data_IF_592399283311
#
_entry.id   IF_592399283311
#
_cell.length_a   1.000
_cell.length_b   1.000
_cell.length_c   1.000
_cell.angle_alpha   90.00
_cell.angle_beta   90.00
_cell.angle_gamma   90.00
#
_symmetry.space_group_name_H-M   'P 1'
#
loop_
_entity.id
_entity.type
_entity.pdbx_description
1 polymer ?
#
# COMPACT_ATOMS: atom_id res chain seq x y z
N UNK A 1 -7.69 9.50 25.65
CA UNK A 1 -8.68 9.78 26.32
C UNK A 1 -9.42 8.49 26.01
N UNK A 2 -9.82 7.80 27.33
CA UNK A 2 -10.86 6.83 27.36
C UNK A 2 -12.61 6.46 27.74
N UNK A 3 -13.07 7.72 27.40
CA UNK A 3 -14.16 8.31 28.04
C UNK A 3 -15.59 7.27 27.70
N UNK A 4 -15.42 7.09 26.24
CA UNK A 4 -16.22 6.84 25.21
C UNK A 4 -16.83 4.91 25.67
N UNK A 5 -15.33 4.31 26.14
CA UNK A 5 -15.63 2.94 26.66
C UNK A 5 -16.23 3.11 28.33
N UNK A 6 -15.73 3.85 29.24
CA UNK A 6 -16.97 3.93 30.39
C UNK A 6 -18.23 3.97 30.29
N UNK A 7 -18.68 5.09 29.30
CA UNK A 7 -19.95 5.31 28.92
C UNK A 7 -20.47 4.21 28.41
N UNK A 8 -19.89 2.95 27.73
CA UNK A 8 -20.93 1.88 26.49
C UNK A 8 -20.46 0.46 28.18
N UNK A 9 -19.78 0.91 29.21
CA UNK A 9 -19.97 -0.27 29.78
C UNK A 9 -20.57 0.36 31.49
N UNK A 10 -21.05 1.44 31.13
CA UNK A 10 -22.04 1.86 32.26
C UNK A 10 -23.20 1.69 31.46
N UNK A 11 -23.87 1.87 30.39
CA UNK A 11 -25.00 1.67 29.48
C UNK A 11 -25.31 -0.16 29.47
N UNK A 12 -24.30 -0.65 29.18
CA UNK A 12 -24.14 -2.15 29.10
C UNK A 12 -24.55 -2.81 30.61
N UNK A 13 -24.09 -2.23 31.97
CA UNK A 13 -24.56 -2.35 32.91
C UNK A 13 -26.23 -2.04 33.48
N UNK A 14 -26.40 -1.06 32.95
CA UNK A 14 -27.88 0.01 33.35
C UNK A 14 -29.02 -1.00 32.23
N UNK A 15 -28.60 -1.13 30.90
CA UNK A 15 -29.37 -1.46 29.58
C UNK A 15 -30.19 -2.67 30.31
N UNK A 16 -29.81 -4.01 31.29
CA UNK A 16 -30.26 -5.20 31.84
C UNK A 16 -31.54 -4.26 33.06
N UNK A 17 -31.37 -3.40 33.27
CA UNK A 17 -32.22 -2.85 34.98
C UNK A 17 -33.44 -2.12 35.11
N UNK A 18 -34.36 -2.00 34.07
CA UNK A 18 -35.57 -2.26 33.61
C UNK A 18 -36.47 -2.70 34.87
N UNK A 19 -37.11 -1.98 35.97
CA UNK A 19 -38.25 -2.35 36.00
C UNK A 19 -37.75 -1.78 38.20
N UNK A 20 -38.63 -1.85 38.71
CA UNK A 20 -38.99 -2.01 40.54
C UNK A 20 -38.51 -2.54 41.26
N UNK A 21 -37.18 -2.20 42.30
CA UNK A 21 -36.52 -3.05 42.79
C UNK A 21 -34.77 -3.16 42.63
N UNK A 22 -34.10 -2.21 41.56
CA UNK A 22 -32.80 -2.22 41.53
C UNK A 22 -31.96 -1.04 41.68
N UNK A 23 -32.77 0.03 43.15
CA UNK A 23 -31.81 1.15 43.06
C UNK A 23 -30.09 0.95 43.50
N UNK A 24 -29.84 -0.52 44.25
CA UNK A 24 -28.67 -0.97 44.67
C UNK A 24 -27.82 -1.44 43.67
N UNK A 25 -28.34 -1.93 42.60
CA UNK A 25 -27.78 -2.11 41.44
C UNK A 25 -27.35 -1.36 40.37
N UNK A 26 -28.47 -0.04 40.48
CA UNK A 26 -27.87 1.05 39.50
C UNK A 26 -26.90 2.02 40.23
N UNK A 27 -26.66 2.01 41.81
CA UNK A 27 -25.76 2.82 41.99
C UNK A 27 -24.51 1.91 42.66
N UNK A 28 -24.11 0.50 41.97
CA UNK A 28 -23.25 -0.28 41.78
C UNK A 28 -22.67 0.21 41.06
N UNK A 29 -23.51 0.46 39.72
CA UNK A 29 -23.20 1.05 37.94
C UNK A 29 -22.73 1.95 38.11
N UNK A 30 -23.41 2.84 38.74
CA UNK A 30 -22.73 4.52 38.57
C UNK A 30 -21.82 4.72 39.83
N UNK A 31 -21.12 4.03 40.51
CA UNK A 31 -20.20 3.93 41.29
C UNK A 31 -18.85 3.52 40.34
N UNK A 32 -19.63 2.61 39.83
CA UNK A 32 -18.17 2.29 38.72
C UNK A 32 -17.87 3.24 37.40
N UNK A 33 -18.75 3.23 37.05
CA UNK A 33 -18.75 4.56 36.22
C UNK A 33 -17.90 5.73 36.74
N UNK A 34 -18.13 6.53 37.87
CA UNK A 34 -17.73 7.04 38.39
C UNK A 34 -16.27 6.90 38.38
N UNK A 35 -15.40 5.85 38.69
CA UNK A 35 -14.42 5.19 38.96
C UNK A 35 -13.40 5.51 37.75
N UNK A 36 -14.52 4.75 36.64
CA UNK A 36 -13.76 4.48 35.38
C UNK A 36 -13.41 6.17 34.87
N UNK A 37 -14.52 7.12 34.73
CA UNK A 37 -13.84 8.36 34.33
C UNK A 37 -12.76 9.07 35.26
N UNK A 38 -12.83 8.70 36.74
CA UNK A 38 -11.80 9.55 37.02
C UNK A 38 -10.24 8.68 36.88
N UNK A 39 -9.99 7.28 36.38
CA UNK A 39 -8.85 6.60 36.05
C UNK A 39 -8.42 7.64 34.94
N UNK A 40 -9.24 7.67 33.93
CA UNK A 40 -9.07 8.33 32.60
C UNK A 40 -8.59 9.86 32.51
N UNK A 41 -8.63 10.59 33.45
CA UNK A 41 -9.04 11.68 33.51
C UNK A 41 -7.74 12.86 33.22
N UNK A 42 -6.70 11.86 33.28
CA UNK A 42 -4.78 12.82 33.07
C UNK A 42 -5.14 12.72 31.45
N UNK A 43 -5.87 11.65 30.50
CA UNK A 43 -5.81 11.63 29.57
C UNK A 43 -6.94 12.05 28.43
N UNK A 44 -7.79 12.90 29.21
CA UNK A 44 -9.07 13.72 28.81
C UNK A 44 -8.90 14.83 28.88
N UNK A 45 -8.48 15.55 29.68
CA UNK A 45 -8.36 17.42 30.14
C UNK A 45 -9.28 18.32 28.74
N UNK A 46 -9.17 17.69 27.53
CA UNK A 46 -9.72 18.75 26.86
C UNK A 46 -10.70 17.79 25.82
N UNK A 47 -11.40 16.93 26.62
CA UNK A 47 -12.40 16.19 25.60
C UNK A 47 -13.71 16.44 26.38
N UNK A 48 -14.29 17.15 25.62
CA UNK A 48 -16.46 17.61 25.83
C UNK A 48 -16.53 16.41 26.68
N UNK A 49 -16.62 15.06 25.94
CA UNK A 49 -17.59 14.04 26.39
C UNK A 49 -17.06 13.32 27.66
N UNK A 50 -15.89 13.64 28.13
CA UNK A 50 -15.56 13.43 29.34
C UNK A 50 -15.85 14.51 30.23
N UNK A 51 -15.94 16.17 30.33
CA UNK A 51 -16.82 16.44 30.73
C UNK A 51 -18.39 16.51 31.46
N UNK A 52 -18.62 16.36 29.92
CA UNK A 52 -20.15 15.80 29.70
C UNK A 52 -20.61 14.55 30.95
N UNK A 53 -19.82 13.93 30.47
CA UNK A 53 -20.05 12.52 31.52
C UNK A 53 -19.68 12.08 33.11
N UNK A 54 -19.09 13.77 33.29
CA UNK A 54 -18.44 13.66 35.10
C UNK A 54 -19.84 14.29 35.29
N UNK A 55 -20.43 15.45 34.74
CA UNK A 55 -21.42 15.85 35.44
C UNK A 55 -22.76 15.36 35.68
N UNK A 56 -22.86 14.38 34.14
CA UNK A 56 -23.85 13.36 34.12
C UNK A 56 -23.59 12.36 34.80
N UNK A 57 -22.86 11.59 35.30
CA UNK A 57 -22.86 10.87 36.54
C UNK A 57 -23.04 11.38 37.98
N UNK A 58 -22.52 12.57 38.47
CA UNK A 58 -22.95 12.98 39.66
C UNK A 58 -24.21 13.60 39.74
N UNK A 59 -25.27 14.34 38.45
CA UNK A 59 -26.16 14.56 38.07
C UNK A 59 -27.09 12.76 38.77
N UNK A 60 -26.82 11.83 38.07
CA UNK A 60 -27.59 10.53 38.19
C UNK A 60 -27.53 10.00 39.16
N UNK A 61 -26.55 9.95 40.26
CA UNK A 61 -25.60 9.69 41.86
C UNK A 61 -26.91 9.89 42.57
N UNK A 62 -27.42 11.72 42.62
CA UNK A 62 -28.19 12.56 43.17
C UNK A 62 -29.82 12.27 42.76
N UNK A 63 -29.98 11.88 41.52
CA UNK A 63 -31.15 11.58 41.16
C UNK A 63 -32.00 10.29 41.79
N UNK A 64 -30.75 9.55 42.01
CA UNK A 64 -30.92 8.10 42.56
C UNK A 64 -30.50 7.54 44.10
N UNK A 65 -30.61 8.82 44.77
CA UNK A 65 -29.77 9.07 46.09
C UNK A 65 -28.74 8.05 46.37
N UNK A 66 -27.85 8.02 45.27
CA UNK A 66 -26.58 7.02 45.53
C UNK A 66 -25.46 7.59 46.64
N UNK A 67 -24.91 6.58 47.44
CA UNK A 67 -23.83 7.09 47.92
C UNK A 67 -22.81 6.83 46.78
N UNK A 68 -21.89 7.88 47.28
CA UNK A 68 -20.25 8.00 46.98
C UNK A 68 -19.48 6.67 46.82
N UNK A 69 -19.75 6.08 48.33
CA UNK A 69 -19.16 5.06 48.51
C UNK A 69 -19.83 3.73 49.07
N UNK A 70 -19.14 2.14 48.66
CA UNK A 70 -19.61 1.00 49.01
C UNK A 70 -19.68 0.44 47.33
N UNK A 71 -19.89 -0.74 47.40
CA UNK A 71 -19.87 -1.53 46.29
C UNK A 71 -19.34 -0.72 44.72
N UNK A 72 -18.09 -1.06 44.19
CA UNK A 72 -18.32 -1.40 42.70
C UNK A 72 -18.49 -2.58 42.27
N UNK A 73 -19.29 -2.59 41.04
CA UNK A 73 -19.69 -3.99 40.41
C UNK A 73 -17.69 -4.91 40.10
N UNK A 74 -17.89 -5.99 40.27
CA UNK A 74 -16.67 -6.61 40.43
C UNK A 74 -16.16 -6.60 38.38
N UNK A 75 -14.69 -5.98 38.49
CA UNK A 75 -14.07 -6.17 37.26
C UNK A 75 -14.29 -7.46 36.58
N UNK A 76 -15.03 -7.21 35.28
CA UNK A 76 -15.61 -8.25 34.58
C UNK A 76 -14.49 -8.88 34.21
N UNK A 77 -14.48 -10.52 34.68
CA UNK A 77 -13.69 -11.12 33.73
C UNK A 77 -13.12 -10.47 32.71
N UNK A 78 -11.90 -10.71 32.21
CA UNK A 78 -11.94 -10.16 30.58
C UNK A 78 -12.21 -11.45 29.88
N UNK A 79 -13.28 -11.75 28.60
CA UNK A 79 -14.42 -12.60 28.59
C UNK A 79 -12.58 -13.74 28.28
N UNK A 80 -12.42 -14.60 28.46
CA UNK A 80 -11.45 -15.45 28.18
C UNK A 80 -11.26 -15.16 26.52
N UNK A 81 -10.03 -14.65 26.47
CA UNK A 81 -9.46 -14.33 24.69
C UNK A 81 -10.25 -15.60 24.09
N UNK A 82 -10.88 -15.23 23.16
CA UNK A 82 -11.45 -16.65 22.39
C UNK A 82 -10.45 -17.71 22.22
N UNK A 83 -10.35 -18.54 22.16
CA UNK A 83 -8.96 -19.38 22.28
C UNK A 83 -9.30 -19.80 20.92
N UNK A 84 -7.88 -18.77 20.62
CA UNK A 84 -7.81 -18.43 19.28
C UNK A 84 -7.52 -19.45 18.72
N UNK A 85 -8.04 -20.44 17.64
CA UNK A 85 -8.02 -20.57 16.82
C UNK A 85 -6.33 -19.95 15.92
N UNK A 86 -5.54 -20.39 16.44
CA UNK A 86 -3.97 -19.56 16.06
C UNK A 86 -3.80 -19.90 14.32
N UNK A 87 -4.94 -20.59 13.61
CA UNK A 87 -4.52 -20.92 12.40
C UNK A 87 -5.78 -19.85 11.49
N UNK A 88 -6.60 -19.14 11.92
CA UNK A 88 -7.80 -18.55 11.44
C UNK A 88 -7.31 -17.27 11.27
N UNK A 89 -6.28 -16.12 11.97
CA UNK A 89 -6.08 -15.12 11.70
C UNK A 89 -4.89 -14.58 10.95
N UNK A 90 -3.92 -15.95 11.04
CA UNK A 90 -2.89 -15.34 10.36
C UNK A 90 -3.34 -15.61 8.73
N UNK A 91 -4.35 -16.84 8.36
CA UNK A 91 -4.55 -16.73 6.78
C UNK A 91 -5.35 -15.83 6.47
N UNK A 92 -6.19 -14.91 7.20
CA UNK A 92 -6.96 -13.60 6.53
C UNK A 92 -6.17 -12.99 5.95
N UNK A 93 -4.91 -12.59 6.44
CA UNK A 93 -4.08 -11.43 6.15
C UNK A 93 -2.58 -12.41 5.32
N UNK A 94 -3.16 -13.62 4.69
CA UNK A 94 -2.87 -14.31 3.06
C UNK A 94 -3.69 -14.13 1.95
N UNK A 95 -3.81 -13.23 1.05
CA UNK A 95 -4.65 -12.94 0.05
C UNK A 95 -5.27 -14.37 -0.74
N UNK A 96 -3.90 -15.08 -1.04
CA UNK A 96 -3.84 -16.11 -1.96
C UNK A 96 -4.76 -17.00 -1.55
N UNK A 97 -4.45 -17.62 -0.11
CA UNK A 97 -5.04 -18.57 0.75
C UNK A 97 -6.32 -18.48 1.08
N UNK A 98 -6.73 -17.09 1.58
CA UNK A 98 -8.09 -16.98 1.93
C UNK A 98 -8.95 -16.87 0.47
N UNK A 99 -8.17 -16.29 -0.84
CA UNK A 99 -8.77 -16.63 -2.42
C UNK A 99 -9.46 -17.80 -2.62
N UNK A 100 -8.62 -18.73 -2.17
CA UNK A 100 -8.57 -20.33 -2.34
C UNK A 100 -9.46 -21.02 -1.72
N UNK A 101 -9.54 -20.51 -0.06
CA UNK A 101 -11.06 -20.91 0.46
C UNK A 101 -11.65 -20.46 0.14
N UNK A 102 -12.08 -19.31 -0.43
CA UNK A 102 -13.52 -18.89 -0.99
C UNK A 102 -13.73 -19.39 -1.85
N UNK A 103 -13.05 -19.44 -2.98
CA UNK A 103 -13.44 -19.33 -4.67
C UNK A 103 -13.39 -20.73 -5.28
N UNK A 104 -12.35 -22.05 -4.39
CA UNK A 104 -11.71 -22.73 -4.70
C UNK A 104 -10.71 -22.93 -5.81
N UNK A 105 -10.33 -22.13 -6.21
CA UNK A 105 -9.18 -21.58 -7.37
C UNK A 105 -8.40 -20.69 -6.94
N UNK A 106 -7.43 -20.76 -7.39
CA UNK A 106 -6.03 -19.70 -7.43
C UNK A 106 -6.73 -18.31 -7.49
N UNK A 107 -6.21 -16.89 -7.66
CA UNK A 107 -6.81 -15.79 -7.97
C UNK A 107 -5.78 -15.52 -9.30
N UNK A 108 -6.09 -14.55 -10.35
CA UNK A 108 -5.93 -14.50 -11.30
C UNK A 108 -4.99 -12.91 -10.76
N UNK A 109 -3.52 -12.86 -11.43
CA UNK A 109 -2.87 -11.78 -11.33
C UNK A 109 -2.79 -10.89 -12.74
N UNK A 110 -2.32 -9.33 -12.41
CA UNK A 110 -2.22 -8.74 -13.29
C UNK A 110 -0.98 -8.08 -13.42
N UNK A 111 -0.17 -7.45 -14.43
CA UNK A 111 1.54 -6.68 -14.14
C UNK A 111 1.47 -5.80 -14.79
N UNK A 112 2.00 -4.49 -14.18
CA UNK A 112 2.56 -3.50 -14.69
C UNK A 112 3.82 -2.91 -14.30
N UNK A 113 4.65 -2.14 -15.18
CA UNK A 113 5.69 -1.99 -14.93
C UNK A 113 5.65 -0.07 -15.43
N UNK A 114 7.19 0.58 -15.35
CA UNK A 114 7.17 1.78 -15.17
C UNK A 114 8.93 1.63 -15.32
N UNK A 115 9.65 1.72 -16.51
CA UNK A 115 10.78 1.91 -16.56
C UNK A 115 11.14 3.00 -18.03
N UNK A 116 12.96 2.87 -17.92
CA UNK A 116 13.41 4.26 -19.00
C UNK A 116 12.72 5.35 -18.90
N UNK A 117 12.59 6.21 -20.04
CA UNK A 117 11.97 7.03 -20.31
C UNK A 117 10.56 7.01 -20.44
N UNK A 118 9.44 6.90 -19.01
CA UNK A 118 8.77 6.09 -18.36
C UNK A 118 8.02 5.31 -19.78
N UNK A 119 8.31 4.28 -19.78
CA UNK A 119 7.89 3.13 -20.74
C UNK A 119 6.82 2.27 -19.95
N UNK A 120 5.59 2.49 -19.71
CA UNK A 120 4.77 2.15 -18.92
C UNK A 120 4.19 0.90 -20.03
N UNK A 121 4.06 -0.37 -19.16
CA UNK A 121 3.62 -1.66 -19.60
C UNK A 121 2.28 -1.24 -18.78
N UNK A 122 1.25 -1.11 -19.14
CA UNK A 122 0.02 -1.19 -18.33
C UNK A 122 -0.62 -2.93 -17.84
N UNK A 123 -1.95 -3.07 -16.96
CA UNK A 123 -2.31 -4.13 -16.49
C UNK A 123 -3.00 -4.99 -17.73
N UNK A 124 -3.39 -4.02 -18.90
CA UNK A 124 -4.19 -4.90 -19.94
C UNK A 124 -2.94 -5.59 -21.02
N UNK A 125 -1.83 -5.27 -20.94
CA UNK A 125 -0.46 -5.30 -21.75
C UNK A 125 -0.22 -4.18 -22.92
N UNK A 126 -1.09 -3.20 -23.01
CA UNK A 126 -0.72 -1.97 -23.60
C UNK A 126 0.86 -1.63 -23.20
N UNK A 127 1.22 -1.38 -24.10
CA UNK A 127 2.53 -0.31 -23.74
C UNK A 127 2.70 0.88 -24.59
N UNK A 128 3.07 1.86 -23.62
CA UNK A 128 3.32 3.39 -23.65
C UNK A 128 4.97 4.17 -23.27
N UNK A 129 5.11 4.56 -24.69
CA UNK A 129 6.36 5.86 -24.11
C UNK A 129 5.97 7.04 -23.78
N UNK A 130 6.28 7.42 -22.34
CA UNK A 130 5.40 8.88 -22.10
C UNK A 130 6.59 10.00 -21.38
N UNK A 131 5.79 10.98 -21.90
CA UNK A 131 6.82 12.03 -21.23
C UNK A 131 6.75 12.30 -19.45
N UNK A 132 5.26 12.79 -19.21
CA UNK A 132 4.89 12.28 -17.66
C UNK A 132 5.76 13.36 -16.78
N UNK A 133 6.31 14.35 -16.96
CA UNK A 133 6.86 15.36 -16.23
C UNK A 133 6.58 15.60 -15.33
N UNK A 134 6.93 15.51 -14.22
CA UNK A 134 6.87 15.95 -12.85
C UNK A 134 6.49 14.73 -11.72
N UNK A 135 5.06 14.85 -10.42
CA UNK A 135 4.44 13.73 -10.24
C UNK A 135 3.25 13.15 -10.33
N UNK A 136 3.47 12.19 -11.48
CA UNK A 136 2.14 11.26 -11.57
C UNK A 136 1.73 9.97 -11.20
N UNK A 137 0.86 9.54 -10.83
CA UNK A 137 0.29 8.08 -10.12
C UNK A 137 0.52 7.37 -11.36
N UNK A 138 1.09 6.26 -10.85
CA UNK A 138 1.08 4.84 -11.51
C UNK A 138 0.22 3.97 -11.04
N UNK A 139 -0.39 4.13 -9.84
CA UNK A 139 -1.33 3.42 -9.32
C UNK A 139 -1.91 4.01 -8.19
N UNK A 140 -3.85 4.54 -8.16
CA UNK A 140 -4.55 4.87 -6.88
C UNK A 140 -5.57 4.16 -6.75
N UNK A 141 -5.68 3.24 -5.68
CA UNK A 141 -6.89 2.43 -5.64
C UNK A 141 -7.22 1.76 -4.16
N UNK A 142 -7.81 1.17 -3.66
CA UNK A 142 -8.63 1.18 -2.62
C UNK A 142 -7.38 0.28 -1.53
N UNK A 143 -6.34 -0.14 -2.01
CA UNK A 143 -5.14 -0.17 -1.32
C UNK A 143 -3.58 -0.09 -1.26
N UNK A 144 -3.14 0.64 -2.48
CA UNK A 144 -2.55 1.41 -2.45
C UNK A 144 -1.88 2.78 -3.39
N UNK A 145 -1.12 3.03 -3.24
CA UNK A 145 -1.21 4.73 -3.62
C UNK A 145 0.42 4.06 -4.31
N UNK A 146 0.88 4.36 -5.75
CA UNK A 146 2.16 4.65 -5.92
C UNK A 146 2.48 5.70 -6.95
N UNK A 147 3.38 6.70 -6.68
CA UNK A 147 3.74 8.04 -7.22
C UNK A 147 4.98 7.65 -7.88
N UNK A 148 5.24 7.81 -9.01
CA UNK A 148 6.31 8.43 -9.67
C UNK A 148 6.70 9.83 -10.01
N UNK A 149 7.95 10.16 -9.68
CA UNK A 149 8.75 11.74 -10.32
C UNK A 149 9.67 11.56 -11.34
N UNK A 150 9.25 11.88 -12.33
CA UNK A 150 10.04 12.12 -13.56
C UNK A 150 10.55 13.35 -13.57
N UNK A 151 12.20 13.52 -13.97
CA UNK A 151 12.52 14.82 -14.34
C UNK A 151 12.83 14.85 -16.17
N UNK A 152 13.31 15.67 -16.98
CA UNK A 152 14.22 15.70 -18.16
C UNK A 152 15.19 14.95 -17.80
N UNK A 153 15.57 14.32 -18.83
CA UNK A 153 17.61 14.12 -19.23
C UNK A 153 18.46 15.28 -19.01
N UNK A 154 17.84 15.81 -19.87
CA UNK A 154 18.22 16.94 -20.13
C UNK A 154 17.37 18.69 -20.24
N UNK A 155 18.20 19.42 -20.36
CA UNK A 155 17.27 20.99 -19.97
C UNK A 155 16.66 21.29 -21.59
N UNK A 156 15.12 21.08 -22.19
CA UNK A 156 14.52 21.13 -23.32
C UNK A 156 14.23 19.66 -24.18
N UNK A 157 14.80 18.71 -22.94
CA UNK A 157 14.86 17.53 -23.84
C UNK A 157 13.45 17.05 -23.14
N UNK A 158 12.42 16.11 -24.77
CA UNK A 158 11.13 15.42 -24.50
C UNK A 158 11.54 13.96 -23.32
N UNK A 159 12.54 13.35 -23.37
CA UNK A 159 12.83 12.20 -22.70
C UNK A 159 13.12 12.76 -21.07
N UNK A 160 12.30 12.29 -20.05
CA UNK A 160 12.54 11.88 -19.02
C UNK A 160 13.41 10.76 -18.25
N UNK A 161 13.57 10.82 -16.98
CA UNK A 161 13.98 9.68 -16.28
C UNK A 161 12.83 9.23 -15.08
N UNK A 162 12.66 8.43 -14.32
CA UNK A 162 11.97 8.80 -12.98
C UNK A 162 12.94 8.64 -12.11
N UNK A 163 13.07 9.08 -11.10
CA UNK A 163 13.97 10.08 -10.12
C UNK A 163 13.72 9.76 -8.40
N UNK A 164 12.13 9.40 -8.41
CA UNK A 164 11.56 9.30 -7.45
C UNK A 164 10.82 7.95 -7.34
N UNK A 165 10.26 7.45 -6.82
CA UNK A 165 8.93 6.60 -6.46
C UNK A 165 8.54 6.37 -5.37
N UNK A 166 7.39 7.18 -4.94
CA UNK A 166 6.37 6.66 -3.68
C UNK A 166 5.63 5.85 -3.79
N UNK A 167 5.65 4.91 -2.89
CA UNK A 167 4.28 3.61 -2.45
C UNK A 167 3.88 4.02 -1.20
N UNK A 168 2.95 3.99 -0.97
CA UNK A 168 1.85 3.63 0.40
C UNK A 168 0.92 3.24 0.18
N UNK A 169 1.29 2.05 1.26
CA UNK A 169 0.47 0.94 1.46
C UNK A 169 -0.68 1.54 2.36
N UNK A 170 -2.09 1.18 2.18
CA UNK A 170 -2.78 2.08 2.65
C UNK A 170 -3.68 1.22 4.19
N UNK A 171 -3.66 1.26 5.58
CA UNK A 171 -3.50 0.63 6.43
C UNK A 171 -5.02 -0.22 6.27
N UNK A 172 -4.88 -1.65 6.91
CA UNK A 172 -5.47 -2.43 7.17
C UNK A 172 -5.90 -2.98 8.16
N UNK A 173 -7.28 -2.56 8.79
CA UNK A 173 -7.55 -3.34 10.19
C UNK A 173 -6.73 -4.29 10.96
N UNK A 174 -6.94 -5.23 10.07
CA UNK A 174 -6.13 -6.91 10.66
C UNK A 174 -5.39 -7.49 10.31
N UNK A 175 -4.45 -6.46 9.13
CA UNK A 175 -3.40 -6.92 8.67
C UNK A 175 -2.05 -5.94 9.04
N UNK A 176 -2.15 -4.68 8.62
CA UNK A 176 -1.02 -3.81 8.61
C UNK A 176 -1.09 -2.00 9.20
N UNK A 177 -0.65 -1.75 9.59
CA UNK A 177 -0.59 -0.19 9.86
C UNK A 177 -0.35 0.51 8.44
N UNK A 178 -0.38 1.74 8.17
CA UNK A 178 -0.21 2.64 6.56
C UNK A 178 1.53 2.58 6.94
N UNK A 179 2.12 1.96 5.87
CA UNK A 179 3.55 2.21 5.39
C UNK A 179 3.60 3.19 4.06
N UNK A 180 5.13 3.64 4.32
CA UNK A 180 5.30 4.85 3.39
C UNK A 180 6.67 3.88 2.74
N UNK A 181 6.71 4.00 1.56
CA UNK A 181 7.96 3.29 0.70
C UNK A 181 8.72 4.39 -0.19
N UNK A 182 9.69 4.77 0.28
CA UNK A 182 10.34 5.57 -0.97
C UNK A 182 11.84 5.69 -1.49
N UNK A 183 11.99 5.30 -2.71
CA UNK A 183 13.41 4.96 -3.24
C UNK A 183 13.62 6.78 -3.84
N UNK A 184 14.95 7.27 -4.17
CA UNK A 184 15.56 8.02 -4.50
C UNK A 184 16.74 7.79 -6.03
N UNK A 185 17.16 8.56 -6.30
CA UNK A 185 18.42 8.01 -6.88
C UNK A 185 19.52 8.21 -5.82
N UNK A 186 20.28 6.73 -6.14
CA UNK A 186 21.02 6.38 -5.31
C UNK A 186 20.73 6.24 -3.93
N UNK A 187 19.74 5.64 -3.34
CA UNK A 187 18.65 5.43 -2.17
C UNK A 187 17.57 4.78 -2.42
N UNK A 188 17.77 3.39 -2.81
CA UNK A 188 16.79 2.22 -2.78
C UNK A 188 16.49 1.43 -1.40
N UNK A 189 16.07 2.02 -0.59
CA UNK A 189 16.47 1.39 0.70
C UNK A 189 15.72 -0.07 0.88
N UNK A 190 16.19 -0.81 1.56
CA UNK A 190 15.48 -2.16 2.32
C UNK A 190 14.35 -1.81 3.77
N UNK A 191 13.93 -0.81 3.88
CA UNK A 191 13.09 -0.49 4.56
C UNK A 191 11.63 0.66 4.17
N UNK A 192 11.16 0.48 5.08
CA UNK A 192 9.99 2.12 4.87
C UNK A 192 10.42 3.18 5.50
N UNK A 193 9.94 4.18 5.22
CA UNK A 193 10.28 5.55 5.83
C UNK A 193 10.95 5.46 7.29
N UNK A 194 10.00 4.88 7.80
CA UNK A 194 9.83 4.73 9.38
C UNK A 194 10.82 3.72 10.09
N UNK A 195 11.89 3.37 9.14
CA UNK A 195 12.57 2.43 9.16
C UNK A 195 12.35 0.63 9.84
N UNK A 196 10.90 0.42 9.64
CA UNK A 196 10.54 -0.90 9.47
C UNK A 196 11.24 -1.54 8.39
N UNK A 197 10.77 -3.05 8.48
CA UNK A 197 11.03 -3.75 7.34
C UNK A 197 9.79 -4.45 7.11
N UNK A 198 8.61 -4.33 7.90
CA UNK A 198 7.30 -5.30 7.92
C UNK A 198 5.81 -3.97 8.27
N UNK A 199 4.68 -4.88 7.92
CA UNK A 199 3.63 -3.53 8.34
C UNK A 199 3.17 -3.41 9.26
N UNK A 200 4.42 -3.36 10.42
CA UNK A 200 3.57 -3.27 12.25
C UNK A 200 3.70 -4.03 12.90
N UNK A 201 3.23 -4.07 14.39
CA UNK A 201 2.93 -4.91 15.18
C UNK A 201 1.80 -5.83 15.27
N UNK A 202 1.16 -5.76 14.22
CA UNK A 202 -0.27 -6.22 14.51
C UNK A 202 0.55 -7.67 13.99
N UNK A 203 -0.85 -8.36 14.45
CA UNK A 203 -0.34 -10.21 14.01
C UNK A 203 -0.37 -10.83 12.71
N UNK A 204 -1.16 -9.64 11.53
CA UNK A 204 -0.75 -9.78 10.31
C UNK A 204 0.35 -9.00 9.75
N UNK A 205 1.29 -8.44 10.38
CA UNK A 205 2.21 -7.63 10.06
C UNK A 205 3.27 -8.14 9.26
N UNK A 206 3.11 -9.32 9.52
CA UNK A 206 4.61 -9.88 8.64
C UNK A 206 3.69 -10.54 6.96
N UNK A 207 2.66 -10.46 7.16
CA UNK A 207 2.17 -10.34 5.45
C UNK A 207 2.60 -8.77 4.60
N UNK A 208 3.19 -7.84 5.12
CA UNK A 208 3.72 -6.63 4.42
C UNK A 208 5.25 -6.85 4.92
N UNK A 209 6.26 -7.06 3.72
CA UNK A 209 8.02 -7.56 3.88
C UNK A 209 8.51 -7.00 2.53
N UNK A 210 9.70 -5.95 3.07
CA UNK A 210 10.83 -5.71 2.14
C UNK A 210 11.78 -6.77 2.10
N UNK A 211 12.14 -7.28 0.86
CA UNK A 211 13.37 -7.52 0.82
C UNK A 211 14.75 -7.17 0.23
N UNK A 212 16.03 -7.01 0.69
CA UNK A 212 16.86 -6.58 -0.48
C UNK A 212 17.53 -7.94 -1.19
N UNK A 213 16.90 -7.60 -2.37
CA UNK A 213 17.98 -8.59 -3.63
C UNK A 213 18.92 -8.00 -4.32
N UNK A 214 19.30 -6.95 -4.13
CA UNK A 214 20.64 -6.31 -4.74
C UNK A 214 20.95 -5.31 -4.18
N UNK A 215 22.09 -5.00 -2.99
CA UNK A 215 22.64 -4.27 -2.12
C UNK A 215 22.35 -2.42 -2.83
N UNK A 216 21.48 -1.78 -1.99
CA UNK A 216 20.70 -0.53 -2.01
C UNK A 216 20.78 -0.34 -4.25
N UNK A 217 20.35 -1.57 -5.01
CA UNK A 217 19.85 -0.67 -6.21
C UNK A 217 18.54 -1.68 -6.38
N UNK A 218 17.94 -3.10 -5.73
CA UNK A 218 17.14 -3.46 -5.95
C UNK A 218 16.61 -4.60 -4.57
N UNK A 219 15.02 -3.87 -4.20
CA UNK A 219 14.51 -4.43 -3.55
C UNK A 219 13.20 -5.10 -3.47
N UNK A 220 12.22 -6.10 -3.63
CA UNK A 220 11.24 -6.37 -3.20
C UNK A 220 10.60 -6.29 -2.46
N UNK A 221 9.07 -5.93 -2.56
CA UNK A 221 8.30 -5.74 -1.61
C UNK A 221 6.78 -6.90 -1.73
N UNK A 222 6.90 -7.48 -0.50
CA UNK A 222 5.91 -8.64 -0.19
C UNK A 222 4.35 -8.15 0.08
N UNK A 223 3.59 -7.87 -0.48
CA UNK A 223 2.18 -7.46 0.67
C UNK A 223 1.34 -9.00 -0.29
N UNK A 224 1.55 -9.64 1.09
CA UNK A 224 0.87 -10.81 0.68
C UNK A 224 -0.39 -10.59 1.30
N UNK A 225 -1.36 -9.88 2.05
CA UNK A 225 -2.48 -9.65 2.40
C UNK A 225 -3.36 -9.26 1.31
N UNK A 226 -3.02 -8.73 0.56
CA UNK A 226 -3.41 -8.03 -1.45
C UNK A 226 -2.66 -8.85 -1.97
N UNK A 227 -2.18 -9.66 -2.06
CA UNK A 227 -1.84 -10.65 -3.31
C UNK A 227 -0.66 -9.59 -4.17
N UNK A 228 0.12 -9.08 -3.31
CA UNK A 228 0.90 -7.73 -4.32
C UNK A 228 2.29 -8.28 -3.98
N UNK A 229 3.12 -8.33 -5.02
CA UNK A 229 4.78 -7.68 -5.29
C UNK A 229 4.76 -6.60 -5.92
N UNK A 230 5.64 -5.98 -5.38
CA UNK A 230 6.30 -4.63 -5.98
C UNK A 230 8.14 -4.91 -5.77
N UNK A 231 8.52 -4.82 -7.23
CA UNK A 231 10.04 -4.40 -7.25
C UNK A 231 10.18 -2.82 -7.48
N UNK A 232 11.22 -2.49 -7.10
CA UNK A 232 12.05 -1.69 -7.00
C UNK A 232 13.37 -1.44 -7.75
N UNK A 233 13.81 -1.25 -9.02
CA UNK A 233 15.15 -0.91 -9.22
C UNK A 233 16.08 0.17 -9.37
N UNK A 234 17.00 0.66 -9.41
CA UNK A 234 17.94 1.59 -9.99
C UNK A 234 19.19 0.54 -10.77
N UNK A 235 18.68 1.55 -11.76
CA UNK A 235 19.72 1.34 -13.21
C UNK A 235 20.72 2.44 -14.05
N UNK A 236 21.83 2.57 -14.17
CA UNK A 236 22.14 4.23 -14.17
C UNK A 236 21.52 5.16 -12.86
N UNK A 237 21.02 6.54 -13.73
CA UNK A 237 20.29 7.21 -13.49
C UNK A 237 18.86 7.27 -13.35
N UNK A 238 18.38 5.62 -13.11
CA UNK A 238 16.77 5.64 -13.32
C UNK A 238 16.54 4.81 -12.22
N UNK A 239 15.15 5.19 -11.94
CA UNK A 239 14.40 4.29 -10.87
C UNK A 239 13.37 3.06 -12.04
N UNK A 240 12.73 1.96 -11.90
CA UNK A 240 12.39 1.29 -12.05
C UNK A 240 11.04 0.51 -11.49
N UNK A 241 10.02 0.82 -11.74
CA UNK A 241 9.04 -0.13 -11.02
C UNK A 241 8.26 -1.19 -11.74
N UNK A 242 7.87 -2.38 -10.94
CA UNK A 242 7.39 -3.51 -11.45
C UNK A 242 6.10 -3.86 -10.49
N UNK A 243 5.12 -4.03 -10.97
CA UNK A 243 4.12 -4.46 -9.83
C UNK A 243 3.30 -6.34 -10.14
N UNK A 244 3.15 -6.91 -9.67
CA UNK A 244 2.61 -7.92 -9.97
C UNK A 244 1.24 -7.52 -8.79
N UNK A 245 0.05 -7.63 -9.31
CA UNK A 245 -1.13 -7.44 -8.38
C UNK A 245 -2.18 -8.56 -8.31
N UNK A 246 -2.86 -8.98 -7.54
CA UNK A 246 -4.16 -9.39 -7.77
C UNK A 246 -5.22 -8.62 -8.77
N UNK A 247 -6.13 -9.49 -9.46
CA UNK A 247 -6.91 -8.88 -10.27
C UNK A 247 -8.04 -7.89 -9.72
N UNK A 248 -8.21 -8.05 -8.54
CA UNK A 248 -9.25 -7.70 -7.58
C UNK A 248 -8.90 -6.45 -7.00
N UNK A 249 -7.47 -6.48 -6.51
CA UNK A 249 -6.65 -5.37 -6.27
C UNK A 249 -6.52 -4.41 -7.21
N UNK A 250 -6.09 -4.68 -8.43
CA UNK A 250 -6.03 -3.77 -9.41
C UNK A 250 -7.09 -3.42 -10.14
N UNK A 251 -8.40 -3.73 -9.79
CA UNK A 251 -9.58 -3.28 -10.60
C UNK A 251 -10.56 -2.41 -9.06
N UNK A 252 -9.63 -2.12 -7.97
CA UNK A 252 -10.70 -1.67 -6.92
C UNK A 252 -10.29 -0.62 -6.92
N UNK A 253 -10.66 0.55 -7.73
CA UNK A 253 -10.80 2.09 -7.91
C UNK A 253 -11.62 2.72 -7.90
N UNK A 254 -12.48 3.68 -7.57
CA UNK A 254 -13.59 4.49 -7.83
C UNK A 254 -13.22 5.65 -9.32
N UNK A 255 -15.03 6.09 -9.45
CA UNK A 255 -14.65 6.78 -10.87
C UNK A 255 -13.49 8.36 -10.73
N UNK A 256 -13.46 8.65 -9.73
CA UNK A 256 -12.28 9.71 -9.14
C UNK A 256 -11.09 9.51 -9.08
N UNK A 257 -10.25 8.56 -9.28
CA UNK A 257 -9.13 7.32 -9.88
C UNK A 257 -8.88 7.59 -10.88
N UNK A 258 -9.67 8.08 -11.60
CA UNK A 258 -9.47 8.00 -13.42
C UNK A 258 -8.10 7.94 -13.79
N UNK A 259 -7.14 9.11 -13.43
CA UNK A 259 -5.85 8.91 -14.13
C UNK A 259 -4.83 8.05 -13.01
N UNK A 260 -4.72 7.06 -13.74
CA UNK A 260 -3.38 5.81 -13.03
C UNK A 260 -2.73 5.33 -14.17
N UNK A 261 -1.14 5.25 -14.94
CA UNK A 261 -0.95 4.80 -15.62
C UNK A 261 -0.47 3.75 -15.42
N UNK A 262 -0.89 2.80 -15.04
CA UNK A 262 -0.89 1.22 -14.78
C UNK A 262 -1.81 0.41 -15.56
N UNK A 263 -3.23 1.46 -15.55
CA UNK A 263 -4.70 1.03 -15.89
C UNK A 263 -4.57 1.70 -16.94
N UNK A 264 -4.92 3.27 -17.58
CA UNK A 264 -4.84 3.41 -18.37
C UNK A 264 -3.80 3.83 -19.36
N UNK A 265 -2.70 3.55 -18.91
CA UNK A 265 -1.76 4.21 -19.60
C UNK A 265 -1.19 5.63 -19.51
N UNK A 266 -0.51 6.47 -20.38
CA UNK A 266 -0.58 7.69 -20.36
C UNK A 266 -1.66 8.12 -21.26
N UNK A 267 -1.74 9.74 -20.95
CA UNK A 267 -3.09 10.71 -21.27
C UNK A 267 -2.16 10.85 -22.34
N UNK A 268 -2.86 11.11 -24.25
CA UNK A 268 -2.65 11.34 -25.54
C UNK A 268 -1.94 12.50 -25.67
N UNK A 269 -1.75 13.46 -24.70
CA UNK A 269 -1.14 14.31 -24.80
C UNK A 269 0.43 14.23 -24.20
N UNK A 270 0.78 13.19 -23.64
CA UNK A 270 2.28 12.95 -22.74
C UNK A 270 2.70 11.51 -23.36
N UNK A 271 1.80 11.37 -24.59
CA UNK A 271 2.59 10.21 -25.45
C UNK A 271 3.78 10.54 -26.33
N UNK A 272 4.56 9.96 -26.61
CA UNK A 272 5.74 9.92 -27.10
C UNK A 272 5.92 9.00 -27.81
N UNK A 273 6.34 9.58 -29.57
CA UNK A 273 6.34 9.05 -31.13
C UNK A 273 7.87 7.80 -30.55
N UNK A 274 7.67 6.30 -30.65
CA UNK A 274 8.46 5.15 -30.26
C UNK A 274 9.46 5.55 -31.24
N UNK A 275 9.62 5.95 -32.56
CA UNK A 275 10.60 6.46 -33.58
C UNK A 275 11.41 7.70 -32.81
N UNK A 276 12.91 7.03 -32.80
CA UNK A 276 13.81 7.90 -32.01
C UNK A 276 14.00 9.09 -33.77
N UNK A 277 13.56 10.29 -33.54
CA UNK A 277 14.07 11.37 -34.41
C UNK A 277 14.84 11.89 -34.33
N UNK A 278 16.23 10.91 -34.68
CA UNK A 278 17.36 10.87 -34.69
C UNK A 278 18.34 10.25 -36.11
N UNK A 279 19.97 10.11 -36.40
CA UNK A 279 20.78 9.99 -37.52
C UNK A 279 20.54 8.35 -37.13
N UNK A 280 20.04 7.87 -38.11
CA UNK A 280 20.17 6.37 -38.35
C UNK A 280 21.49 5.63 -38.06
N UNK A 281 22.73 6.34 -38.26
CA UNK A 281 23.98 5.48 -37.01
C UNK A 281 23.61 5.42 -35.75
N UNK A 282 22.95 6.65 -35.21
CA UNK A 282 23.24 6.31 -33.86
C UNK A 282 22.10 5.36 -33.55
N UNK A 283 20.69 5.00 -34.32
CA UNK A 283 20.05 4.14 -33.91
C UNK A 283 20.54 2.59 -34.24
N UNK A 284 21.06 2.40 -34.58
CA UNK A 284 21.95 1.19 -35.21
C UNK A 284 22.98 0.94 -33.96
N UNK A 285 23.60 1.78 -33.76
CA UNK A 285 24.94 1.61 -32.81
C UNK A 285 23.74 0.83 -31.66
N UNK A 286 22.83 1.81 -30.84
CA UNK A 286 21.90 1.35 -29.93
C UNK A 286 21.52 0.26 -30.15
N UNK A 287 20.56 -0.26 -30.90
CA UNK A 287 20.11 -1.67 -31.56
C UNK A 287 20.98 -2.66 -31.46
N UNK A 288 22.71 -2.24 -31.89
CA UNK A 288 23.73 -3.50 -31.11
C UNK A 288 23.68 -3.55 -29.76
N UNK A 289 23.62 -2.17 -29.51
CA UNK A 289 23.70 -2.26 -27.46
C UNK A 289 23.00 -3.13 -27.23
N UNK A 290 21.53 -2.55 -27.65
CA UNK A 290 20.51 -3.55 -27.32
C UNK A 290 20.28 -5.20 -27.16
N UNK A 291 20.84 -5.43 -28.23
CA UNK A 291 20.82 -7.26 -28.90
C UNK A 291 21.55 -7.66 -27.70
N UNK A 292 22.23 -7.02 -26.84
CA UNK A 292 23.26 -7.77 -26.10
C UNK A 292 22.55 -7.72 -24.68
N UNK A 293 21.41 -6.84 -24.46
CA UNK A 293 20.82 -7.01 -23.38
C UNK A 293 19.73 -7.76 -23.04
N UNK A 294 19.11 -7.55 -24.32
CA UNK A 294 18.26 -8.15 -24.35
C UNK A 294 17.53 -9.54 -25.50
N UNK A 295 16.74 -10.40 -25.23
CA UNK A 295 16.46 -11.77 -26.21
C UNK A 295 16.31 -11.72 -27.53
N UNK A 296 15.02 -11.14 -27.90
CA UNK A 296 14.31 -10.89 -28.58
C UNK A 296 13.76 -9.02 -29.08
N UNK A 297 13.87 -9.00 -30.83
CA UNK A 297 13.48 -7.65 -30.35
C UNK A 297 11.40 -6.77 -30.50
N UNK A 298 11.49 -7.15 -29.38
CA UNK A 298 10.33 -6.48 -28.75
C UNK A 298 9.96 -5.41 -28.31
N UNK A 299 8.68 -5.03 -27.76
CA UNK A 299 8.33 -3.71 -26.92
C UNK A 299 9.81 -3.31 -25.91
N UNK A 300 10.05 -4.23 -25.33
CA UNK A 300 10.90 -4.01 -24.16
C UNK A 300 12.91 -3.55 -24.87
N UNK A 301 12.68 -4.48 -25.91
CA UNK A 301 13.86 -3.61 -27.26
C UNK A 301 13.79 -2.38 -27.64
N UNK A 302 12.61 -2.33 -28.20
CA UNK A 302 12.47 -1.02 -28.64
C UNK A 302 12.28 -0.14 -28.07
N UNK A 303 12.00 -0.10 -26.15
CA UNK A 303 11.93 1.01 -25.91
C UNK A 303 13.16 1.37 -25.27
N UNK A 304 14.31 -0.09 -24.75
CA UNK A 304 15.96 0.14 -24.93
C UNK A 304 16.61 0.99 -26.10
N UNK A 305 16.46 0.67 -27.26
CA UNK A 305 16.39 1.34 -28.45
C UNK A 305 16.46 2.61 -28.25
N UNK A 306 15.07 3.13 -28.03
CA UNK A 306 14.60 4.93 -28.15
C UNK A 306 15.66 5.28 -26.71
N UNK A 307 15.50 4.43 -25.52
CA UNK A 307 16.36 5.47 -24.54
C UNK A 307 18.03 5.80 -24.73
N UNK A 308 18.42 4.33 -25.16
CA UNK A 308 19.90 4.72 -25.70
C UNK A 308 20.03 5.74 -26.59
N UNK A 309 19.25 5.63 -27.77
CA UNK A 309 19.53 6.46 -28.74
C UNK A 309 19.46 7.65 -28.28
N UNK A 310 18.66 8.15 -27.55
CA UNK A 310 18.02 9.58 -27.01
C UNK A 310 19.36 10.27 -26.05
N UNK A 311 19.32 9.61 -25.17
CA UNK A 311 19.90 9.21 -23.97
C UNK A 311 21.56 9.75 -24.26
N UNK A 312 21.68 8.35 -24.71
CA UNK A 312 23.52 8.25 -25.05
C UNK A 312 23.47 7.31 -24.05
N UNK A 313 22.63 6.67 -22.94
CA UNK A 313 23.47 5.88 -21.49
C UNK A 313 22.79 4.37 -21.66
N UNK A 314 24.26 3.82 -21.63
CA UNK A 314 23.74 2.26 -21.94
C UNK A 314 23.52 2.13 -20.67
N UNK A 315 23.17 2.56 -19.46
CA UNK A 315 22.39 2.19 -18.30
C UNK A 315 21.04 1.99 -18.46
N UNK A 316 20.45 2.35 -19.45
CA UNK A 316 18.93 2.25 -20.11
C UNK A 316 18.55 0.55 -20.80
N UNK A 317 19.57 -0.01 -20.99
CA UNK A 317 19.59 -1.34 -21.69
C UNK A 317 19.88 -2.43 -20.43
N UNK A 318 20.34 -1.74 -19.42
CA UNK A 318 19.87 -2.71 -18.04
C UNK A 318 18.50 -2.38 -17.17
N UNK A 319 18.18 -1.39 -17.48
CA UNK A 319 16.93 -0.79 -17.10
C UNK A 319 15.84 -1.81 -17.63
N UNK A 320 15.87 -1.65 -18.97
CA UNK A 320 15.04 -2.73 -19.94
C UNK A 320 15.09 -4.14 -19.88
N UNK A 321 16.19 -4.91 -19.33
CA UNK A 321 16.63 -6.27 -18.89
C UNK A 321 15.82 -6.53 -18.12
N UNK A 322 16.15 -5.67 -16.59
CA UNK A 322 15.87 -5.56 -15.10
C UNK A 322 14.02 -5.56 -15.51
N UNK A 323 13.35 -4.77 -16.66
CA UNK A 323 12.03 -4.51 -16.58
C UNK A 323 11.64 -5.84 -16.77
N UNK A 324 11.96 -6.58 -18.04
CA UNK A 324 11.86 -8.10 -18.78
C UNK A 324 12.11 -9.09 -18.19
N UNK A 325 13.22 -8.66 -17.11
CA UNK A 325 13.32 -10.10 -15.68
C UNK A 325 11.80 -10.24 -14.75
N UNK A 326 11.44 -8.95 -14.73
CA UNK A 326 10.36 -8.59 -13.48
C UNK A 326 9.11 -9.06 -13.94
N UNK A 327 9.07 -8.49 -15.28
CA UNK A 327 7.86 -9.10 -16.29
C UNK A 327 7.81 -10.74 -16.34
N UNK A 328 9.02 -11.76 -16.46
CA UNK A 328 9.05 -13.52 -16.39
C UNK A 328 8.53 -13.37 -15.35
N UNK A 329 9.04 -12.74 -14.33
CA UNK A 329 8.35 -13.15 -13.04
C UNK A 329 7.22 -12.93 -12.24
N UNK A 330 6.41 -12.34 -12.48
CA UNK A 330 5.45 -10.97 -12.41
C UNK A 330 3.61 -11.78 -12.88
N UNK A 331 4.41 -12.29 -14.59
CA UNK A 331 2.99 -12.19 -15.74
C UNK A 331 2.82 -13.29 -15.12
N UNK A 332 1.48 -14.10 -15.30
CA UNK A 332 1.00 -15.66 -15.35
C UNK A 332 1.29 -15.97 -16.22
N UNK A 333 1.17 -15.60 -17.82
CA UNK A 333 1.09 -16.25 -19.16
C UNK A 333 2.10 -15.37 -19.56
N UNK A 334 3.24 -16.32 -20.16
CA UNK A 334 4.82 -16.87 -20.62
C UNK A 334 4.24 -16.38 -21.75
N UNK A 335 3.13 -16.32 -22.69
CA UNK A 335 3.06 -15.93 -24.05
C UNK A 335 2.47 -14.03 -24.40
N UNK A 336 2.12 -13.62 -23.27
CA UNK A 336 2.77 -12.39 -22.87
C UNK A 336 3.44 -11.25 -22.61
N UNK A 337 4.63 -12.31 -22.12
CA UNK A 337 5.84 -11.89 -21.96
C UNK A 337 6.64 -10.85 -23.21
N UNK A 338 6.39 -11.00 -24.58
CA UNK A 338 6.78 -10.42 -25.35
C UNK A 338 5.70 -9.81 -26.23
N UNK A 339 5.91 -8.28 -26.41
CA UNK A 339 4.84 -8.09 -27.23
C UNK A 339 5.49 -7.20 -28.71
N UNK A 340 5.10 -8.25 -29.60
CA UNK A 340 5.64 -7.85 -30.75
C UNK A 340 4.54 -6.67 -31.33
N UNK A 341 5.18 -5.86 -32.25
CA UNK A 341 4.19 -5.40 -33.23
C UNK A 341 4.60 -5.09 -34.79
#
# INVERSE_FOLDING_TARGET
>A
CKILRCNSEYVAATLPLRGPGRGAAFCTALRSYSRCARRTARTCRGDLAFHSAVHGIEDLMIQNNCSREGPTAPPRPRPPAPERRGLESLDACDYERSFLYKHGRPPAFRHCAAFGDPHIRTFQHDFHTCRVEGSWPLLDNHYLFVQATSSPVAEGSNATVTSKLTIIFKNMKECIDQKVYQAELDNVPAAFQDGSVNGGPRPGGSSLAIRERAPGRHVEIRAAYIGTTIAVRQAGRQLSFSIRAAEEVAGAFTEEQDLQLCVAGCPRGQRLSRSPGGRAAVAEAARALCRRALPVEDAYFHSCVFDVATSGDAGFAVAARGALEDARLFLPDAEKLHIFQ
#
